data_IF_567448611522
#
_entry.id   IF_567448611522
#
_cell.length_a   1.000
_cell.length_b   1.000
_cell.length_c   1.000
_cell.angle_alpha   90.00
_cell.angle_beta   90.00
_cell.angle_gamma   90.00
#
_symmetry.space_group_name_H-M   'P 1'
#
loop_
_entity.id
_entity.type
_entity.pdbx_description
1 polymer ?
#
# COMPACT_ATOMS: atom_id res chain seq x y z
N UNK A 1 7.57 15.76 -36.39
CA UNK A 1 7.20 14.89 -35.73
C UNK A 1 6.86 15.39 -34.09
N UNK A 2 7.03 15.88 -33.20
CA UNK A 2 6.95 16.16 -32.01
C UNK A 2 5.72 17.22 -31.87
N UNK A 3 5.31 18.29 -32.53
CA UNK A 3 4.64 19.15 -33.10
C UNK A 3 3.02 18.45 -33.44
N UNK A 4 2.92 17.72 -34.56
CA UNK A 4 2.20 16.27 -35.10
C UNK A 4 1.68 15.26 -33.41
N UNK A 5 2.66 14.69 -32.99
CA UNK A 5 2.25 14.03 -31.88
C UNK A 5 1.28 15.04 -30.99
N UNK A 6 1.69 16.49 -30.46
CA UNK A 6 0.62 16.95 -29.57
C UNK A 6 -0.49 17.18 -30.17
N UNK A 7 -0.52 18.04 -31.87
CA UNK A 7 -1.60 18.22 -32.32
C UNK A 7 -3.19 16.65 -32.51
N UNK A 8 -2.36 15.35 -32.51
CA UNK A 8 -2.55 14.24 -32.58
C UNK A 8 -3.49 13.89 -31.41
N UNK A 9 -2.61 14.43 -30.34
CA UNK A 9 -2.92 13.77 -28.80
C UNK A 9 -4.10 14.54 -28.47
N UNK A 10 -5.41 13.62 -27.57
CA UNK A 10 -6.54 14.43 -27.02
C UNK A 10 -6.20 15.16 -26.00
N UNK A 11 -6.89 16.10 -25.42
CA UNK A 11 -6.32 16.12 -24.18
C UNK A 11 -7.28 15.68 -23.33
N UNK A 12 -6.74 15.14 -22.48
CA UNK A 12 -7.21 13.69 -21.59
C UNK A 12 -7.68 14.34 -20.30
N UNK A 13 -7.37 15.57 -19.67
CA UNK A 13 -7.93 15.80 -18.14
C UNK A 13 -9.50 16.46 -18.84
N UNK A 14 -10.00 16.78 -20.33
CA UNK A 14 -10.97 16.95 -20.45
C UNK A 14 -12.38 16.08 -20.49
N UNK A 15 -11.60 14.46 -20.98
CA UNK A 15 -12.37 13.40 -20.31
C UNK A 15 -12.69 13.17 -18.65
N UNK A 16 -11.63 13.47 -17.99
CA UNK A 16 -11.58 13.86 -16.73
C UNK A 16 -12.00 14.52 -16.08
N UNK A 17 -12.41 15.34 -16.21
CA UNK A 17 -13.53 16.75 -16.08
C UNK A 17 -14.98 16.03 -16.17
N UNK A 18 -15.44 15.38 -17.30
CA UNK A 18 -16.52 15.18 -17.73
C UNK A 18 -16.80 14.05 -16.88
N UNK A 19 -16.27 13.45 -15.92
CA UNK A 19 -16.53 12.23 -15.43
C UNK A 19 -15.65 12.48 -13.88
N UNK A 20 -16.65 13.60 -13.33
CA UNK A 20 -16.47 13.59 -11.88
C UNK A 20 -16.51 12.60 -10.59
N UNK A 21 -17.27 11.64 -11.25
CA UNK A 21 -17.62 10.72 -9.83
C UNK A 21 -17.29 9.08 -10.87
N UNK A 22 -17.06 8.86 -9.90
CA UNK A 22 -16.68 6.75 -10.58
C UNK A 22 -18.01 6.28 -10.63
N UNK A 23 -18.34 6.50 -12.41
CA UNK A 23 -19.28 5.96 -13.02
C UNK A 23 -18.38 4.64 -14.02
N UNK A 24 -18.79 4.09 -15.54
CA UNK A 24 -18.74 3.67 -16.47
C UNK A 24 -17.37 4.23 -16.47
N UNK A 25 -16.62 5.17 -17.24
CA UNK A 25 -15.61 5.67 -17.36
C UNK A 25 -14.65 4.99 -16.37
N UNK A 26 -14.48 4.98 -15.62
CA UNK A 26 -13.34 4.69 -14.29
C UNK A 26 -13.77 3.28 -14.10
N UNK A 27 -14.75 2.73 -13.64
CA UNK A 27 -15.18 1.25 -13.10
C UNK A 27 -14.21 0.46 -14.57
N UNK A 28 -14.47 0.56 -15.62
CA UNK A 28 -13.85 0.01 -17.53
C UNK A 28 -12.17 -0.54 -16.88
N UNK A 29 -11.71 0.47 -15.65
CA UNK A 29 -9.87 0.25 -15.91
C UNK A 29 -9.75 -0.29 -14.69
N UNK A 30 -10.92 -0.55 -13.84
CA UNK A 30 -10.83 -0.95 -12.05
C UNK A 30 -10.85 -2.48 -11.92
N UNK A 31 -9.45 -2.92 -11.65
CA UNK A 31 -9.55 -4.99 -11.40
C UNK A 31 -10.85 -4.80 -10.05
N UNK A 32 -10.69 -4.20 -9.50
CA UNK A 32 -11.26 -4.16 -7.97
C UNK A 32 -13.03 -4.51 -8.50
N UNK A 33 -13.64 -4.11 -9.89
CA UNK A 33 -14.76 -4.27 -10.51
C UNK A 33 -15.22 -6.22 -10.76
N UNK A 34 -14.42 -6.34 -11.26
CA UNK A 34 -14.51 -7.86 -11.26
C UNK A 34 -12.55 -8.49 -11.05
N UNK A 35 -12.59 -8.76 -9.76
CA UNK A 35 -11.05 -9.52 -9.85
C UNK A 35 -11.04 -10.91 -10.82
N UNK A 36 -11.92 -11.63 -10.80
CA UNK A 36 -12.09 -12.62 -11.86
C UNK A 36 -11.69 -12.84 -13.62
N UNK A 37 -11.63 -11.86 -14.11
CA UNK A 37 -11.40 -11.59 -14.94
C UNK A 37 -9.99 -11.78 -15.34
N UNK A 38 -8.84 -11.58 -14.19
CA UNK A 38 -7.57 -12.03 -14.00
C UNK A 38 -7.42 -13.67 -13.67
N UNK A 39 -7.11 -14.20 -14.13
CA UNK A 39 -6.73 -15.82 -14.88
C UNK A 39 -4.80 -16.25 -14.51
N UNK A 40 -4.19 -14.79 -15.09
CA UNK A 40 -2.74 -15.32 -15.15
C UNK A 40 -2.53 -15.47 -13.74
N UNK A 41 -1.09 -16.04 -13.35
CA UNK A 41 -0.63 -15.77 -12.22
C UNK A 41 0.21 -14.22 -11.59
N UNK A 42 -0.02 -13.78 -10.63
CA UNK A 42 0.24 -12.27 -10.34
C UNK A 42 1.04 -12.49 -9.26
N UNK A 43 2.52 -11.43 -9.21
CA UNK A 43 3.26 -11.32 -8.70
C UNK A 43 3.07 -9.55 -7.90
N UNK A 44 2.64 -9.72 -6.61
CA UNK A 44 2.24 -8.18 -6.18
C UNK A 44 3.39 -7.84 -5.23
N UNK A 45 3.68 -6.46 -5.49
CA UNK A 45 4.66 -5.98 -5.03
C UNK A 45 4.53 -4.44 -4.30
N UNK A 46 5.14 -4.12 -3.43
CA UNK A 46 4.47 -2.48 -2.93
C UNK A 46 5.61 -2.58 -1.31
N UNK A 47 5.68 -1.00 -0.97
CA UNK A 47 6.03 -0.74 0.43
C UNK A 47 4.85 -0.23 1.06
N UNK A 48 5.33 -0.37 2.32
CA UNK A 48 4.71 0.51 3.72
C UNK A 48 4.26 1.82 3.53
N UNK A 49 5.42 2.56 3.14
CA UNK A 49 5.69 3.62 3.21
C UNK A 49 4.99 4.31 1.66
N UNK A 50 4.58 3.33 0.88
CA UNK A 50 4.05 3.64 -0.34
C UNK A 50 2.38 4.70 -0.24
N UNK A 51 1.92 4.88 -1.34
CA UNK A 51 0.82 5.73 -1.08
C UNK A 51 -0.71 4.17 -1.26
N UNK A 52 -0.12 3.56 -2.21
CA UNK A 52 -0.84 2.46 -2.85
C UNK A 52 -0.54 1.23 -2.26
N UNK A 53 -0.03 1.20 -0.60
CA UNK A 53 0.26 -0.20 -0.12
C UNK A 53 -1.30 -0.74 0.46
N UNK A 54 -2.24 -0.01 0.48
CA UNK A 54 -3.98 -0.84 0.48
C UNK A 54 -4.16 -1.86 -0.58
N UNK A 55 -3.50 -1.10 -1.79
CA UNK A 55 -3.87 -2.21 -3.05
C UNK A 55 -3.55 -3.60 -2.82
N UNK A 56 -2.72 -3.62 -2.39
CA UNK A 56 -1.46 -5.21 -2.15
C UNK A 56 -2.84 -6.56 -1.33
N UNK A 57 -3.04 -5.81 0.01
CA UNK A 57 -4.35 -6.81 0.55
C UNK A 57 -5.30 -6.96 -0.21
N UNK A 58 -5.65 -6.00 -0.74
CA UNK A 58 -6.80 -5.88 -1.38
C UNK A 58 -7.02 -6.90 -2.79
N UNK A 59 -5.68 -6.87 -3.97
CA UNK A 59 -5.36 -7.79 -4.61
C UNK A 59 -5.90 -9.41 -4.18
N UNK A 60 -4.97 -9.37 -3.01
CA UNK A 60 -4.41 -10.50 -2.50
C UNK A 60 -5.97 -11.25 -2.18
N UNK A 61 -6.72 -10.60 -1.81
CA UNK A 61 -8.13 -10.62 -1.27
C UNK A 61 -8.76 -11.17 -2.41
N UNK A 62 -8.53 -10.38 -3.34
CA UNK A 62 -10.15 -10.80 -4.73
C UNK A 62 -9.69 -11.27 -5.40
N UNK A 63 -8.19 -11.71 -6.00
CA UNK A 63 -7.65 -12.49 -7.10
C UNK A 63 -8.33 -14.05 -6.77
N UNK A 64 -8.16 -14.54 -7.91
CA UNK A 64 -8.54 -16.23 -7.68
C UNK A 64 -7.17 -17.35 -8.14
N UNK A 65 -6.37 -16.42 -9.11
CA UNK A 65 -5.81 -17.35 -9.37
C UNK A 65 -4.70 -16.96 -8.59
N UNK A 66 -2.98 -17.91 -8.63
CA UNK A 66 -1.84 -17.69 -8.32
C UNK A 66 -1.78 -16.57 -8.24
N UNK A 67 -1.22 -16.05 -6.80
CA UNK A 67 -0.82 -15.31 -6.93
C UNK A 67 0.28 -15.29 -5.49
N UNK A 68 1.46 -14.29 -5.78
CA UNK A 68 1.83 -13.99 -4.21
C UNK A 68 2.14 -12.02 -4.03
N UNK A 69 2.89 -11.91 -3.33
CA UNK A 69 2.83 -10.90 -2.73
C UNK A 69 4.33 -10.35 -1.79
N UNK A 70 4.79 -9.26 -2.17
CA UNK A 70 5.83 -9.10 -1.03
C UNK A 70 5.39 -7.29 -1.01
N UNK A 71 5.62 -7.70 0.16
CA UNK A 71 5.67 -5.62 0.74
C UNK A 71 6.75 -5.84 1.85
N UNK A 72 7.80 -4.50 1.13
CA UNK A 72 8.66 -3.83 2.41
C UNK A 72 8.45 -2.65 3.05
N UNK A 73 9.56 -2.47 3.47
CA UNK A 73 9.45 -0.78 3.97
C UNK A 73 9.28 0.21 3.18
N UNK A 74 9.45 -0.19 2.16
CA UNK A 74 10.19 0.72 0.52
C UNK A 74 8.62 2.04 0.71
N UNK A 75 9.36 3.28 0.02
CA UNK A 75 8.37 4.22 -0.30
C UNK A 75 8.24 3.62 -1.60
N UNK A 76 7.94 4.64 -2.73
CA UNK A 76 7.29 4.17 -3.96
C UNK A 76 8.64 4.32 -5.00
N UNK A 77 9.78 3.13 -4.76
CA UNK A 77 10.40 2.69 -5.49
C UNK A 77 10.77 1.17 -5.70
N UNK A 78 11.01 0.83 -6.83
CA UNK A 78 11.64 -0.40 -7.23
C UNK A 78 12.36 -1.28 -5.85
N UNK A 79 12.06 -2.41 -5.76
CA UNK A 79 12.97 -2.72 -3.96
C UNK A 79 14.04 -3.23 -4.16
N UNK A 80 15.10 -3.24 -5.28
CA UNK A 80 16.39 -3.61 -5.55
C UNK A 80 16.90 -2.15 -5.01
N UNK A 81 16.61 -0.67 -5.11
CA UNK A 81 17.18 0.50 -4.98
C UNK A 81 16.16 1.47 -3.99
N UNK A 82 15.51 0.80 -3.58
CA UNK A 82 14.23 1.30 -2.94
C UNK A 82 15.06 2.16 -1.45
N UNK A 83 14.24 2.88 -0.51
CA UNK A 83 14.81 3.28 0.52
C UNK A 83 12.61 3.55 1.04
N UNK A 84 13.07 2.94 2.71
CA UNK A 84 14.07 3.17 3.54
C UNK A 84 14.23 1.21 3.09
N UNK A 85 15.64 0.78 3.68
CA UNK A 85 16.19 -0.73 3.39
C UNK A 85 15.76 -1.19 4.74
N UNK A 86 15.44 -2.37 4.45
CA UNK A 86 16.16 -3.60 3.60
C UNK A 86 15.70 -3.52 2.30
N UNK A 87 16.81 -3.40 1.31
CA UNK A 87 16.53 -4.00 -0.17
C UNK A 87 16.16 -5.16 -0.41
N UNK A 88 15.77 -5.62 -1.47
CA UNK A 88 15.95 -7.43 -1.66
C UNK A 88 16.43 -7.44 -3.22
N UNK A 89 16.43 -8.51 -3.85
CA UNK A 89 16.96 -9.14 -4.84
C UNK A 89 15.86 -9.21 -5.81
N UNK A 90 15.23 -8.08 -6.20
CA UNK A 90 14.02 -7.78 -7.11
C UNK A 90 14.01 -8.63 -8.61
N UNK A 91 15.29 -7.98 -8.68
CA UNK A 91 15.23 -8.23 -10.45
C UNK A 91 15.46 -9.91 -10.19
N UNK A 92 15.93 -11.00 -9.43
CA UNK A 92 16.02 -11.92 -9.22
C UNK A 92 14.92 -12.95 -8.46
N UNK A 93 13.82 -12.34 -8.30
CA UNK A 93 12.57 -12.35 -7.73
C UNK A 93 11.81 -12.26 -8.87
N UNK A 94 12.12 -11.15 -9.72
CA UNK A 94 11.27 -11.00 -11.27
C UNK A 94 11.56 -12.46 -12.06
N UNK A 95 13.08 -12.39 -12.46
CA UNK A 95 13.23 -13.92 -12.89
C UNK A 95 12.52 -14.83 -12.57
N UNK A 96 12.74 -15.62 -11.66
CA UNK A 96 12.17 -16.71 -11.07
C UNK A 96 10.81 -16.80 -11.55
N UNK A 97 9.96 -15.83 -11.34
CA UNK A 97 8.38 -15.78 -11.49
C UNK A 97 8.64 -15.86 -13.15
N UNK A 98 9.26 -15.23 -13.64
CA UNK A 98 8.91 -15.34 -15.03
C UNK A 98 9.12 -16.82 -15.59
N UNK A 99 10.21 -17.37 -15.27
CA UNK A 99 10.84 -18.53 -15.71
C UNK A 99 9.88 -19.91 -14.80
N UNK A 100 9.29 -19.38 -13.65
CA UNK A 100 8.11 -20.26 -13.87
C UNK A 100 6.87 -20.06 -14.63
N UNK A 101 6.39 -18.97 -14.99
CA UNK A 101 5.00 -19.07 -15.88
C UNK A 101 4.87 -19.05 -17.40
N UNK A 102 6.32 -18.27 -17.46
CA UNK A 102 6.55 -18.36 -18.94
C UNK A 102 7.00 -19.19 -20.01
N UNK A 103 8.18 -19.91 -19.06
CA UNK A 103 9.17 -20.91 -19.41
C UNK A 103 8.59 -21.92 -19.06
N UNK A 104 8.02 -22.33 -17.88
CA UNK A 104 7.70 -23.56 -17.33
C UNK A 104 8.89 -23.92 -16.53
N UNK A 105 9.51 -23.32 -16.09
CA UNK A 105 10.92 -23.85 -15.38
C UNK A 105 10.68 -23.75 -14.06
N UNK A 106 10.80 -24.74 -13.17
CA UNK A 106 11.05 -25.01 -11.91
C UNK A 106 11.40 -24.34 -10.73
N UNK A 107 11.36 -23.07 -10.83
CA UNK A 107 11.74 -22.22 -9.75
C UNK A 107 11.58 -22.39 -8.46
N UNK A 108 10.63 -22.94 -8.05
CA UNK A 108 10.33 -23.19 -6.90
C UNK A 108 9.28 -21.97 -6.34
N UNK A 109 8.98 -21.23 -7.18
CA UNK A 109 8.25 -19.95 -6.71
C UNK A 109 6.80 -20.38 -5.85
N UNK A 110 5.91 -21.22 -6.84
CA UNK A 110 5.45 -22.08 -5.97
C UNK A 110 5.32 -22.23 -4.58
N UNK A 111 5.95 -22.65 -3.86
CA UNK A 111 6.10 -23.07 -2.86
C UNK A 111 6.89 -22.18 -1.86
N UNK A 112 6.87 -20.45 -2.29
CA UNK A 112 6.91 -19.62 -1.99
C UNK A 112 5.38 -19.28 -0.74
N UNK A 113 5.88 -18.48 0.17
CA UNK A 113 4.61 -18.51 0.80
C UNK A 113 4.13 -17.42 0.12
N UNK A 114 2.66 -17.55 0.67
CA UNK A 114 1.49 -16.54 -0.38
C UNK A 114 2.01 -14.76 -0.32
N UNK A 115 2.56 -14.28 1.10
CA UNK A 115 2.75 -13.36 1.34
C UNK A 115 4.50 -13.39 1.79
N UNK A 116 4.98 -12.75 1.62
CA UNK A 116 6.04 -12.10 2.13
C UNK A 116 6.20 -10.44 2.48
N UNK A 117 6.27 -10.48 3.82
CA UNK A 117 6.38 -9.23 4.32
C UNK A 117 7.67 -8.84 5.29
N UNK A 118 7.37 -7.51 5.19
CA UNK A 118 8.66 -7.08 6.22
C UNK A 118 7.73 -6.57 7.63
N UNK A 119 7.95 -6.62 8.42
CA UNK A 119 6.89 -6.44 9.90
C UNK A 119 8.19 -5.42 10.73
N UNK A 120 8.09 -4.09 10.54
CA UNK A 120 8.79 -3.15 11.17
C UNK A 120 8.23 -2.91 12.73
N UNK A 121 9.57 -2.79 13.30
CA UNK A 121 9.74 -2.78 14.61
C UNK A 121 9.37 -1.25 15.32
N UNK A 122 9.20 -0.66 16.72
CA UNK A 122 9.35 0.78 16.76
C UNK A 122 10.58 1.55 16.47
N UNK A 123 10.49 2.99 16.19
CA UNK A 123 11.38 3.68 15.83
C UNK A 123 11.50 4.73 16.28
N UNK A 124 12.49 5.35 16.60
CA UNK A 124 12.63 6.76 16.76
C UNK A 124 11.85 7.93 15.67
N UNK A 125 10.66 8.43 15.97
CA UNK A 125 10.38 9.49 14.99
C UNK A 125 11.50 10.62 14.37
N UNK A 126 11.50 10.52 13.45
CA UNK A 126 13.06 11.17 12.32
C UNK A 126 11.98 11.57 10.85
N UNK A 127 12.16 12.71 10.62
CA UNK A 127 11.59 13.45 9.45
C UNK A 127 12.58 12.48 7.91
N UNK A 128 13.63 11.86 7.84
CA UNK A 128 14.40 10.74 7.24
C UNK A 128 15.20 9.65 7.48
N UNK A 129 14.28 8.37 6.88
CA UNK A 129 14.77 7.52 7.31
C UNK A 129 15.52 6.57 6.23
N UNK A 130 17.14 5.93 5.98
CA UNK A 130 17.48 5.51 5.33
C UNK A 130 17.04 3.91 5.26
N UNK A 131 17.08 3.54 6.67
CA UNK A 131 17.12 2.01 7.03
C UNK A 131 15.36 1.96 8.20
N UNK A 132 14.45 1.01 7.89
CA UNK A 132 13.61 0.94 9.23
C UNK A 132 14.02 -0.63 10.08
N UNK A 133 14.21 -0.56 11.15
CA UNK A 133 14.16 -1.79 12.00
C UNK A 133 13.19 -2.80 11.47
N UNK A 134 13.33 -4.00 11.79
CA UNK A 134 12.27 -5.17 11.40
C UNK A 134 12.67 -6.34 11.10
N UNK A 135 11.57 -7.08 10.53
CA UNK A 135 11.87 -8.57 10.11
C UNK A 135 11.31 -8.82 9.14
N UNK A 136 11.63 -9.65 8.03
CA UNK A 136 10.55 -10.90 6.81
C UNK A 136 9.93 -11.72 7.88
N UNK A 137 8.96 -11.90 7.24
CA UNK A 137 7.65 -13.28 7.62
C UNK A 137 7.13 -13.38 6.10
N UNK A 138 6.98 -14.49 6.22
CA UNK A 138 6.04 -15.38 5.88
C UNK A 138 4.80 -16.01 5.89
N UNK A 139 3.69 -16.22 5.19
CA UNK A 139 2.61 -16.57 5.72
C UNK A 139 1.75 -17.01 4.02
N UNK A 140 0.62 -17.95 4.59
CA UNK A 140 0.09 -18.49 3.53
C UNK A 140 -1.34 -17.84 3.68
N UNK A 141 -1.09 -16.60 4.61
CA UNK A 141 -2.82 -15.70 4.62
C UNK A 141 -2.70 -14.84 5.02
N UNK A 142 -3.52 -13.39 4.50
CA UNK A 142 -3.37 -12.56 4.65
C UNK A 142 -4.53 -11.87 5.66
N UNK A 143 -4.17 -12.39 7.22
CA UNK A 143 -5.33 -11.74 8.47
C UNK A 143 -6.64 -12.97 8.47
N UNK A 144 -6.26 -14.60 7.94
CA UNK A 144 -7.46 -15.15 7.81
C UNK A 144 -7.02 -15.94 8.95
N UNK A 145 -5.66 -16.58 9.24
CA UNK A 145 -5.93 -17.76 9.92
C UNK A 145 -4.92 -17.43 11.49
N UNK A 146 -4.58 -16.62 12.06
CA UNK A 146 -3.81 -15.90 12.79
C UNK A 146 -4.46 -14.67 13.35
N UNK A 147 -5.37 -14.16 12.73
CA UNK A 147 -6.01 -12.58 13.22
C UNK A 147 -6.97 -12.76 13.84
N UNK A 148 -7.52 -12.15 14.82
CA UNK A 148 -8.90 -11.77 15.56
C UNK A 148 -9.10 -10.33 14.80
N UNK A 149 -10.39 -9.93 14.61
CA UNK A 149 -10.57 -8.81 13.89
C UNK A 149 -11.59 -8.27 15.58
N UNK A 150 -10.37 -7.29 16.56
CA UNK A 150 -11.48 -6.65 17.52
C UNK A 150 -11.85 -4.84 17.16
N UNK A 151 -13.64 -5.18 17.18
CA UNK A 151 -14.27 -3.64 17.53
C UNK A 151 -13.79 -3.08 18.44
N UNK A 152 -13.64 -1.77 18.53
CA UNK A 152 -13.65 -0.66 19.57
C UNK A 152 -14.40 0.25 18.95
N UNK A 153 -15.11 1.08 20.16
CA UNK A 153 -15.90 2.24 20.14
C UNK A 153 -15.09 3.43 20.61
N UNK A 154 -15.75 4.29 19.87
CA UNK A 154 -15.43 5.90 20.43
C UNK A 154 -16.36 6.43 21.12
N UNK A 155 -16.25 6.63 22.00
CA UNK A 155 -16.92 7.71 23.10
C UNK A 155 -16.97 8.52 23.88
N UNK A 156 -17.92 8.66 24.62
CA UNK A 156 -17.20 10.76 25.30
C UNK A 156 -16.11 10.41 26.12
N UNK A 157 -16.07 8.84 26.98
CA UNK A 157 -14.84 8.54 28.26
C UNK A 157 -13.92 7.65 27.71
N UNK A 158 -13.65 7.53 26.09
CA UNK A 158 -12.25 7.08 25.47
C UNK A 158 -13.04 5.87 24.50
N UNK A 159 -11.85 4.55 24.89
CA UNK A 159 -12.69 3.70 24.06
C UNK A 159 -12.83 2.80 24.38
N UNK A 160 -14.17 2.13 24.13
CA UNK A 160 -14.97 0.65 24.69
C UNK A 160 -14.85 -0.48 23.92
N UNK A 161 -15.52 -1.77 24.62
CA UNK A 161 -15.56 -2.62 23.23
C UNK A 161 -17.17 -2.87 23.24
N UNK A 162 -18.47 -1.73 23.72
CA UNK A 162 -19.42 -2.09 23.59
C UNK A 162 -19.91 -0.46 22.83
N UNK A 163 -20.57 -0.12 22.37
CA UNK A 163 -21.36 0.70 21.70
C UNK A 163 -21.48 1.97 22.56
N UNK A 164 -20.91 3.13 22.75
CA UNK A 164 -22.12 4.01 23.59
C UNK A 164 -23.14 4.98 23.45
N UNK A 165 -23.65 5.72 24.27
CA UNK A 165 -24.86 6.69 24.06
C UNK A 165 -24.72 7.05 22.47
N UNK A 166 -25.96 6.94 21.34
CA UNK A 166 -26.21 7.68 20.24
C UNK A 166 -25.83 8.89 20.59
N UNK A 167 -25.17 9.91 21.03
CA UNK A 167 -25.11 11.44 20.96
C UNK A 167 -23.56 11.63 19.91
N UNK A 168 -23.88 12.29 19.44
CA UNK A 168 -22.90 12.98 18.11
C UNK A 168 -21.47 13.39 19.00
N UNK A 169 -20.62 13.06 18.78
CA UNK A 169 -19.33 13.71 19.63
C UNK A 169 -18.67 14.84 18.52
N UNK A 170 -18.27 15.70 19.55
CA UNK A 170 -17.60 16.91 18.67
C UNK A 170 -16.12 17.09 19.28
N UNK A 171 -15.25 17.31 18.15
CA UNK A 171 -13.54 17.19 18.19
C UNK A 171 -13.93 18.54 17.86
N UNK A 172 -13.14 19.57 18.23
CA UNK A 172 -12.76 20.61 18.27
C UNK A 172 -11.03 21.22 18.37
N UNK A 173 -10.29 20.67 17.83
CA UNK A 173 -8.67 20.99 17.49
C UNK A 173 -8.33 22.39 16.85
N UNK A 174 -7.21 22.70 17.74
CA UNK A 174 -6.62 24.05 17.20
C UNK A 174 -6.05 23.88 15.75
N UNK A 175 -6.14 24.89 15.28
CA UNK A 175 -5.57 25.00 13.91
C UNK A 175 -4.21 24.95 13.24
N UNK A 176 -3.45 24.91 14.41
CA UNK A 176 -1.83 24.22 14.49
C UNK A 176 -1.94 22.64 14.42
N UNK A 177 -3.19 21.69 15.00
CA UNK A 177 -2.97 20.50 14.90
C UNK A 177 -2.32 19.92 13.46
N UNK A 178 -1.53 19.12 13.29
CA UNK A 178 -0.43 18.24 12.43
C UNK A 178 0.19 19.16 11.96
N UNK A 179 0.58 20.17 12.69
CA UNK A 179 1.85 20.80 11.83
C UNK A 179 3.00 20.45 12.44
N UNK A 180 3.12 19.56 13.08
CA UNK A 180 4.47 18.79 13.16
C UNK A 180 4.80 17.45 12.46
N UNK A 181 3.67 17.52 11.66
CA UNK A 181 3.29 16.11 11.00
C UNK A 181 4.54 15.87 9.69
N UNK A 182 4.69 17.03 9.17
CA UNK A 182 5.95 17.68 8.06
C UNK A 182 5.42 17.35 6.80
N UNK A 183 5.91 17.11 5.35
CA UNK A 183 5.43 16.74 4.12
C UNK A 183 4.77 15.76 4.30
N UNK A 184 3.40 15.54 3.68
CA UNK A 184 2.29 14.73 3.49
C UNK A 184 3.28 13.80 1.67
N UNK A 185 3.84 14.15 1.31
CA UNK A 185 3.97 14.00 -0.11
C UNK A 185 5.34 12.81 0.11
N UNK A 186 5.65 11.34 0.99
CA UNK A 186 6.71 11.34 1.27
C UNK A 186 6.89 10.07 -0.11
N UNK A 187 5.87 9.81 -1.22
CA UNK A 187 5.82 8.74 -2.31
C UNK A 187 6.98 8.71 -3.30
N UNK A 188 7.25 10.19 -3.49
CA UNK A 188 8.27 10.17 -5.09
C UNK A 188 9.60 10.56 -4.26
N UNK A 189 10.08 11.00 -3.20
CA UNK A 189 11.43 11.25 -3.06
C UNK A 189 12.08 10.72 -2.01
N UNK A 190 11.84 9.60 -1.65
CA UNK A 190 12.64 8.46 -0.84
C UNK A 190 12.29 8.18 0.56
N UNK A 191 12.93 8.61 1.71
CA UNK A 191 13.36 8.17 2.82
C UNK A 191 12.29 9.43 4.33
N UNK A 192 11.71 10.16 3.09
CA UNK A 192 10.58 11.51 3.85
C UNK A 192 10.04 10.47 4.74
N UNK A 193 9.84 11.20 6.13
CA UNK A 193 9.08 10.71 7.08
C UNK A 193 8.15 11.22 7.59
N UNK A 194 6.98 11.52 8.21
CA UNK A 194 6.61 12.88 9.25
C UNK A 194 7.43 12.51 10.55
N UNK A 195 7.57 14.11 11.12
CA UNK A 195 8.28 14.55 12.38
C UNK A 195 7.84 13.68 13.60
N UNK A 196 8.54 13.67 14.50
CA UNK A 196 7.86 13.76 15.61
C UNK A 196 6.85 14.89 16.16
N UNK A 197 5.24 13.98 16.12
CA UNK A 197 4.26 14.89 16.41
C UNK A 197 3.44 14.73 18.14
N UNK A 198 4.80 14.69 18.89
CA UNK A 198 4.18 14.70 20.04
C UNK A 198 3.44 16.29 21.07
N UNK A 199 4.13 17.52 20.15
CA UNK A 199 3.46 18.09 20.46
C UNK A 199 2.03 18.41 19.77
N UNK A 200 1.53 17.64 19.03
CA UNK A 200 0.52 17.60 18.31
C UNK A 200 -0.90 16.62 19.60
N UNK A 201 -0.32 15.73 20.15
CA UNK A 201 -0.59 15.00 21.09
C UNK A 201 -1.47 15.52 21.85
N UNK A 202 -0.26 17.13 22.72
CA UNK A 202 -0.99 17.29 23.28
C UNK A 202 -1.74 18.57 23.66
N UNK A 203 -2.60 18.54 22.55
CA UNK A 203 -3.30 19.81 21.60
C UNK A 203 -5.06 19.08 21.97
#
# INVERSE_FOLDING_TARGET
MWLERLKAEPFLLIPWLQHPHRDAYWKHGSVCENFSAIDTPALIVGGWNDAYSNAIPRLMKGLRTTRKAIIGPWSHKYPHFAVPEPRIGFLQEMLRWWDQWLKNTETGVSRDPDYRVYVMDADKPGTSKAHLPGRWIGDSYWGLGNTETKKWFLTGNGISGAPGTEKPLTISSRQTTGGDGGEYCIIWLGPEFPGDQKNDDAQ
#
